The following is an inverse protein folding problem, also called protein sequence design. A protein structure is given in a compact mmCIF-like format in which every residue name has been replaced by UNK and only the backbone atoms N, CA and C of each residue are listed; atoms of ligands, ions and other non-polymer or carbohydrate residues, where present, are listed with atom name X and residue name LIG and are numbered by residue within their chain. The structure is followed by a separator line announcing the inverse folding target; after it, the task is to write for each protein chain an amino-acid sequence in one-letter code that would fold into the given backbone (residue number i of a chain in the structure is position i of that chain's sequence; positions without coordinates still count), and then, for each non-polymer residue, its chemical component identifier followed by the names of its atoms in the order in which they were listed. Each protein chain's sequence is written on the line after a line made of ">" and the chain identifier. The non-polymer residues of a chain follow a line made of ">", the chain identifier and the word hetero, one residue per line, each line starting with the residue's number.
data_IF_506290267379
#
_entry.id   IF_506290267379
#
_cell.length_a   1.000
_cell.length_b   1.000
_cell.length_c   1.000
_cell.angle_alpha   90.00
_cell.angle_beta   90.00
_cell.angle_gamma   90.00
#
_symmetry.space_group_name_H-M   'P 1'
#
loop_
_entity.id
_entity.type
_entity.pdbx_description
1 polymer ?
#
# COMPACT_ATOMS: atom_id res chain seq x y z
N UNK A 1 19.47 -20.42 10.43
CA UNK A 1 19.18 -18.61 10.27
C UNK A 1 17.87 -19.09 10.22
N UNK A 2 16.74 -18.16 10.71
CA UNK A 2 15.28 -18.72 10.45
C UNK A 2 14.64 -17.66 9.60
N UNK A 3 14.20 -18.35 8.49
CA UNK A 3 13.29 -17.58 7.01
C UNK A 3 12.63 -16.42 7.85
N UNK A 4 12.65 -15.04 7.83
CA UNK A 4 11.56 -14.04 8.71
C UNK A 4 11.06 -13.90 7.47
N UNK A 5 9.99 -13.57 7.58
CA UNK A 5 8.75 -13.35 6.86
C UNK A 5 8.59 -11.34 7.30
N UNK A 6 9.32 -10.48 6.31
CA UNK A 6 8.63 -9.06 6.91
C UNK A 6 7.55 -8.54 6.52
N UNK A 7 7.38 -7.48 6.61
CA UNK A 7 6.18 -6.41 5.70
C UNK A 7 6.89 -5.49 4.68
N UNK A 8 6.11 -5.36 3.88
CA UNK A 8 6.39 -4.81 2.55
C UNK A 8 6.28 -3.14 2.55
N UNK A 9 7.13 -2.43 1.97
CA UNK A 9 6.92 -0.25 2.06
C UNK A 9 7.60 0.11 1.22
N UNK A 10 6.93 0.59 0.33
CA UNK A 10 7.69 1.92 -0.62
C UNK A 10 8.63 0.61 -1.61
N UNK A 11 8.37 0.04 -2.32
CA UNK A 11 9.46 -1.30 -2.78
C UNK A 11 10.63 -1.65 -2.08
N UNK A 12 10.81 -1.78 -0.76
CA UNK A 12 11.41 -2.58 0.31
C UNK A 12 10.95 -3.00 1.81
N UNK A 13 11.76 -3.95 1.83
CA UNK A 13 11.89 -4.74 2.98
C UNK A 13 11.32 -3.66 4.12
N UNK A 14 10.28 -3.86 4.29
CA UNK A 14 9.38 -3.40 6.15
C UNK A 14 9.66 -4.15 7.29
N UNK A 15 10.71 -4.06 8.39
CA UNK A 15 10.83 -4.47 9.39
C UNK A 15 9.49 -5.02 10.66
N UNK A 16 8.76 -3.51 10.61
CA UNK A 16 7.78 -2.85 11.44
C UNK A 16 8.47 -2.98 12.60
N UNK A 17 7.29 -2.59 14.00
CA UNK A 17 8.18 -2.32 15.52
C UNK A 17 7.30 -3.44 16.34
N UNK A 18 6.77 -4.11 16.01
CA UNK A 18 6.03 -5.49 16.96
C UNK A 18 7.15 -6.53 16.86
N UNK A 19 6.69 -7.69 17.21
CA UNK A 19 6.82 -8.90 17.56
C UNK A 19 7.12 -9.88 16.11
N UNK A 20 7.21 -11.00 16.40
CA UNK A 20 6.97 -12.13 15.46
C UNK A 20 6.70 -13.57 16.05
N UNK A 21 5.92 -14.13 15.13
CA UNK A 21 4.82 -15.45 15.38
C UNK A 21 5.92 -16.77 14.53
N UNK A 22 5.49 -17.73 14.90
CA UNK A 22 6.30 -19.14 13.89
C UNK A 22 5.33 -19.45 12.81
N UNK A 23 5.68 -19.78 12.04
CA UNK A 23 4.82 -20.37 10.84
C UNK A 23 4.82 -21.44 10.93
N UNK A 24 4.21 -22.48 11.10
CA UNK A 24 3.79 -23.78 11.29
C UNK A 24 3.95 -24.43 9.97
N UNK A 25 4.58 -25.87 9.40
CA UNK A 25 3.96 -26.88 8.59
C UNK A 25 3.32 -27.02 9.25
N UNK A 26 1.43 -27.76 8.57
CA UNK A 26 0.90 -28.24 8.76
C UNK A 26 0.96 -29.77 8.58
N UNK A 27 1.77 -30.17 8.00
CA UNK A 27 2.11 -31.78 7.44
C UNK A 27 3.15 -32.28 8.85
N UNK A 28 3.92 -31.47 9.59
CA UNK A 28 4.72 -32.06 10.25
C UNK A 28 4.92 -31.02 11.69
N UNK A 29 4.35 -30.10 12.12
CA UNK A 29 3.47 -29.75 13.10
C UNK A 29 5.48 -29.05 13.51
N UNK A 30 6.41 -28.92 12.14
CA UNK A 30 7.83 -28.11 12.44
C UNK A 30 7.65 -26.50 12.17
N UNK A 31 8.12 -25.63 12.80
CA UNK A 31 8.52 -24.27 12.63
C UNK A 31 9.25 -24.12 11.52
N UNK A 32 8.52 -23.14 10.50
CA UNK A 32 9.36 -22.93 9.37
C UNK A 32 9.65 -21.88 9.06
N UNK A 33 9.60 -20.82 9.78
CA UNK A 33 9.82 -19.50 9.89
C UNK A 33 8.94 -18.45 10.73
N UNK A 34 9.36 -17.25 10.91
CA UNK A 34 8.95 -16.38 11.63
C UNK A 34 8.08 -14.94 10.93
N UNK A 35 6.92 -14.57 10.98
CA UNK A 35 6.28 -13.99 10.45
C UNK A 35 6.41 -12.38 11.53
N UNK A 36 6.82 -11.67 10.90
CA UNK A 36 6.43 -10.12 11.65
C UNK A 36 5.39 -9.79 11.80
N UNK A 37 4.69 -9.02 13.12
CA UNK A 37 3.59 -8.53 13.45
C UNK A 37 3.61 -7.60 13.41
N UNK A 38 2.30 -6.75 12.93
CA UNK A 38 2.40 -5.07 12.48
C UNK A 38 2.13 -4.74 14.04
N UNK A 39 2.09 -2.86 14.93
CA UNK A 39 2.07 -2.39 15.52
C UNK A 39 0.58 -1.45 14.42
N UNK A 40 -0.08 -1.28 15.35
CA UNK A 40 -1.14 0.34 14.97
C UNK A 40 -0.27 1.22 14.44
N UNK A 41 1.23 1.60 15.04
CA UNK A 41 2.14 2.63 14.37
C UNK A 41 2.62 2.08 13.26
N UNK A 42 2.70 0.56 12.86
CA UNK A 42 3.67 0.47 11.66
C UNK A 42 2.13 0.62 10.48
N UNK A 43 1.26 0.41 10.56
CA UNK A 43 -0.19 0.51 9.78
C UNK A 43 -0.43 1.92 9.47
N UNK A 44 -0.08 2.54 10.31
CA UNK A 44 -0.50 4.04 9.99
C UNK A 44 0.70 4.53 8.99
N UNK A 45 1.96 4.36 9.50
CA UNK A 45 3.26 4.58 8.18
C UNK A 45 2.87 3.82 7.25
N UNK A 46 2.41 2.83 6.94
CA UNK A 46 2.09 2.50 5.49
C UNK A 46 1.02 3.10 4.93
N UNK A 47 -0.21 3.44 5.83
CA UNK A 47 -1.44 4.37 5.63
C UNK A 47 -1.34 5.58 4.88
N UNK A 48 0.09 6.07 5.41
CA UNK A 48 0.37 7.42 5.37
C UNK A 48 1.36 7.40 3.77
N UNK A 49 1.84 6.34 4.13
CA UNK A 49 3.17 6.30 2.36
C UNK A 49 2.44 6.09 1.42
N UNK A 50 0.87 5.41 1.67
CA UNK A 50 -0.20 4.85 0.80
C UNK A 50 -0.72 6.18 0.03
N UNK A 51 -1.02 7.00 1.07
CA UNK A 51 -1.77 8.35 0.72
C UNK A 51 -0.95 9.12 -0.27
N UNK A 52 0.57 9.14 0.57
CA UNK A 52 1.00 10.14 -0.75
C UNK A 52 1.84 9.48 -2.15
N UNK A 53 1.88 8.09 -2.07
CA UNK A 53 1.77 7.50 -3.13
C UNK A 53 0.84 7.49 -4.40
N UNK A 54 -0.89 7.80 -3.65
CA UNK A 54 -1.73 8.31 -4.53
C UNK A 54 -1.41 9.34 -5.31
N UNK A 55 -2.21 9.80 -6.37
CA UNK A 55 -2.15 10.74 -7.47
C UNK A 55 -3.36 11.50 -7.24
N UNK A 56 -3.43 12.28 -6.68
CA UNK A 56 -4.34 13.72 -5.71
C UNK A 56 -5.95 13.45 -6.84
N UNK A 57 -5.81 13.52 -7.63
CA UNK A 57 -7.31 13.27 -8.91
C UNK A 57 -6.78 11.31 -9.81
N UNK A 58 -7.74 10.98 -9.76
CA UNK A 58 -7.91 10.34 -10.67
C UNK A 58 -8.27 11.31 -11.93
N UNK A 59 -7.62 11.94 -12.67
CA UNK A 59 -7.39 12.62 -13.61
C UNK A 59 -7.74 12.27 -14.69
N UNK A 60 -8.35 10.64 -15.31
CA UNK A 60 -8.37 9.96 -16.82
C UNK A 60 -8.60 11.42 -17.75
N UNK A 61 -8.47 12.13 -18.22
CA UNK A 61 -8.77 13.30 -18.60
C UNK A 61 -7.57 13.71 -19.73
N UNK A 62 -6.58 13.38 -20.00
CA UNK A 62 -5.33 13.54 -21.51
C UNK A 62 -5.47 12.55 -22.36
N UNK A 63 -6.98 12.37 -22.66
CA UNK A 63 -7.03 11.41 -23.73
C UNK A 63 -8.14 11.82 -25.01
N UNK A 64 -8.35 13.44 -24.71
CA UNK A 64 -8.85 13.97 -25.74
C UNK A 64 -8.10 14.80 -26.59
N UNK A 65 -7.39 14.22 -27.46
CA UNK A 65 -6.52 14.67 -28.60
C UNK A 65 -7.82 15.91 -29.51
N UNK A 66 -7.31 17.31 -29.66
CA UNK A 66 -8.49 17.94 -30.67
C UNK A 66 -9.35 18.53 -29.92
N UNK A 67 -9.22 19.60 -29.67
CA UNK A 67 -10.46 20.64 -29.06
C UNK A 67 -11.57 20.72 -29.68
N UNK A 68 -11.83 20.45 -30.97
CA UNK A 68 -13.53 20.14 -31.75
C UNK A 68 -14.11 19.35 -31.54
N UNK A 69 -14.06 18.65 -30.39
CA UNK A 69 -14.44 17.26 -30.08
C UNK A 69 -15.12 17.60 -28.85
N UNK A 70 -16.61 18.07 -28.96
CA UNK A 70 -17.36 18.42 -27.69
C UNK A 70 -17.00 18.58 -26.03
N UNK A 71 -17.64 20.28 -26.01
CA UNK A 71 -17.54 21.00 -24.97
C UNK A 71 -18.46 20.01 -23.98
N UNK A 72 -17.54 19.16 -23.15
CA UNK A 72 -18.25 19.11 -21.78
C UNK A 72 -17.64 20.12 -20.42
N UNK A 73 -18.01 20.88 -20.11
CA UNK A 73 -18.08 21.84 -18.64
C UNK A 73 -18.28 20.64 -17.37
N UNK A 74 -17.19 20.35 -17.25
CA UNK A 74 -16.71 19.58 -16.05
C UNK A 74 -17.06 20.83 -14.81
N UNK A 75 -17.97 21.06 -14.43
CA UNK A 75 -18.31 21.94 -13.39
C UNK A 75 -17.77 21.39 -11.81
N UNK A 76 -16.32 20.94 -11.70
CA UNK A 76 -16.07 20.82 -10.66
C UNK A 76 -16.12 21.62 -9.61
N UNK A 77 -16.96 21.58 -8.68
CA UNK A 77 -17.30 22.56 -7.51
C UNK A 77 -15.89 23.39 -7.03
N UNK A 78 -15.46 24.20 -7.38
CA UNK A 78 -14.75 25.25 -6.74
C UNK A 78 -14.85 25.25 -5.17
N UNK A 79 -14.05 24.55 -4.34
CA UNK A 79 -14.87 24.39 -2.60
C UNK A 79 -13.72 25.72 -2.31
N UNK A 80 -14.70 27.02 -1.74
CA UNK A 80 -14.22 28.43 -0.93
C UNK A 80 -13.34 27.10 0.17
#
# INVERSE_FOLDING_TARGET
>A
MQNGITHWLNNDAFAGSGGSLPVTNPATGAVTGQVALATVEDMHTVIDAAAEASPRGKAITSRWLDPSHGGIELSFRQNK
#
